data_IF_621432110585
#
_entry.id   IF_621432110585
#
_cell.length_a   1.000
_cell.length_b   1.000
_cell.length_c   1.000
_cell.angle_alpha   90.00
_cell.angle_beta   90.00
_cell.angle_gamma   90.00
#
_symmetry.space_group_name_H-M   'P 1'
#
loop_
_entity.id
_entity.type
_entity.pdbx_description
1 polymer ?
#
# COMPACT_ATOMS: atom_id res chain seq x y z
N UNK A 1 -11.46 0.42 17.93
CA UNK A 1 -9.73 0.60 17.04
C UNK A 1 -9.58 1.28 15.86
N UNK A 2 -8.89 2.26 16.08
CA UNK A 2 -8.58 3.26 15.51
C UNK A 2 -8.23 2.72 13.60
N UNK A 3 -9.15 3.50 13.33
CA UNK A 3 -9.19 3.59 11.73
C UNK A 3 -7.83 4.50 11.51
N UNK A 4 -6.76 4.05 11.39
CA UNK A 4 -5.44 4.04 11.22
C UNK A 4 -5.29 5.25 9.79
N UNK A 5 -5.62 5.60 9.29
CA UNK A 5 -6.15 6.42 7.93
C UNK A 5 -4.55 6.48 7.45
N UNK A 6 -3.90 6.26 6.66
CA UNK A 6 -2.52 6.36 5.69
C UNK A 6 -2.76 7.38 4.71
N UNK A 7 -2.33 8.53 5.80
CA UNK A 7 -2.12 9.70 5.22
C UNK A 7 -0.89 10.35 4.86
N UNK A 8 -0.24 9.55 5.13
CA UNK A 8 1.36 10.05 4.87
C UNK A 8 1.87 9.53 3.62
N UNK A 9 2.49 11.00 2.50
CA UNK A 9 2.77 10.63 1.26
C UNK A 9 4.31 10.71 1.75
N UNK A 10 5.58 9.71 1.22
CA UNK A 10 6.61 9.92 1.41
C UNK A 10 7.53 10.72 0.33
N UNK A 11 8.11 11.44 0.42
CA UNK A 11 8.95 12.03 -0.92
C UNK A 11 10.67 11.67 -0.67
N UNK A 12 11.01 10.56 -1.61
CA UNK A 12 12.93 10.41 -1.32
C UNK A 12 13.40 11.21 -2.86
N UNK A 13 13.99 12.19 -2.35
CA UNK A 13 14.46 12.65 -3.60
C UNK A 13 16.01 13.61 -2.34
N UNK A 14 17.06 13.56 -3.60
CA UNK A 14 18.63 14.24 -2.63
C UNK A 14 18.49 15.45 -2.78
N UNK A 15 17.65 16.31 -3.97
CA UNK A 15 17.63 17.66 -3.95
C UNK A 15 16.29 18.20 -3.24
N UNK A 16 17.44 18.97 -2.27
CA UNK A 16 15.72 19.68 -1.30
C UNK A 16 14.88 20.44 -1.56
N UNK A 17 15.29 21.42 -2.85
CA UNK A 17 13.99 21.90 -4.03
C UNK A 17 13.27 21.02 -4.25
N UNK A 18 13.60 19.72 -5.04
CA UNK A 18 12.70 19.43 -5.92
C UNK A 18 11.67 18.52 -4.42
N UNK A 19 12.35 18.16 -3.11
CA UNK A 19 11.31 17.92 -2.32
C UNK A 19 10.24 19.04 -2.08
N UNK A 20 11.07 20.42 -1.79
CA UNK A 20 9.71 21.39 -1.43
C UNK A 20 8.90 21.31 -2.60
N UNK A 21 8.94 20.86 -4.13
CA UNK A 21 8.27 21.54 -4.93
C UNK A 21 6.92 20.48 -4.59
N UNK A 22 7.56 19.18 -4.41
CA UNK A 22 6.52 17.82 -4.09
C UNK A 22 5.71 17.76 -2.83
N UNK A 23 6.28 18.98 -1.80
CA UNK A 23 5.51 18.77 -0.53
C UNK A 23 4.73 20.23 -0.96
N UNK A 24 5.02 21.03 -1.92
CA UNK A 24 3.77 22.54 -2.01
C UNK A 24 2.60 21.79 -2.96
N UNK A 25 2.93 21.12 -3.69
CA UNK A 25 1.90 20.00 -4.19
C UNK A 25 1.06 19.29 -3.24
N UNK A 26 1.39 17.99 -2.27
CA UNK A 26 0.68 17.43 -1.78
C UNK A 26 0.31 17.75 -0.46
N UNK A 27 0.95 18.74 0.18
CA UNK A 27 0.59 18.99 1.84
C UNK A 27 -0.58 19.53 1.96
N UNK A 28 -1.71 20.21 0.93
CA UNK A 28 -2.56 20.26 1.07
C UNK A 28 -4.03 18.86 1.36
N UNK A 29 -3.21 17.89 1.37
CA UNK A 29 -4.41 16.56 1.18
C UNK A 29 -3.75 15.29 2.28
N UNK A 30 -1.89 15.64 2.24
CA UNK A 30 -1.24 14.40 2.85
C UNK A 30 -0.59 15.11 3.90
N UNK A 31 0.09 14.17 4.78
CA UNK A 31 0.99 14.77 5.72
C UNK A 31 2.28 13.90 4.89
N UNK A 32 3.38 14.92 4.90
CA UNK A 32 4.08 14.76 4.01
C UNK A 32 5.79 14.67 4.76
N UNK A 33 6.14 13.12 4.53
CA UNK A 33 7.87 12.92 4.99
C UNK A 33 8.55 12.71 3.43
N UNK A 34 9.41 13.23 4.46
CA UNK A 34 11.20 13.69 3.68
C UNK A 34 11.84 12.61 3.85
N UNK A 35 12.54 11.93 2.27
CA UNK A 35 14.05 11.15 2.88
C UNK A 35 14.49 11.63 1.81
N UNK A 36 16.06 12.17 2.13
CA UNK A 36 17.27 12.64 1.40
C UNK A 36 18.07 12.06 1.00
N UNK A 37 17.65 10.47 0.82
CA UNK A 37 18.58 9.58 0.08
C UNK A 37 17.87 8.12 0.28
N UNK A 38 18.45 7.26 -0.58
CA UNK A 38 18.03 5.50 -1.47
C UNK A 38 17.65 5.14 0.30
N UNK A 39 18.74 5.28 0.78
CA UNK A 39 18.92 4.12 1.97
C UNK A 39 17.69 4.85 3.45
N UNK A 40 17.91 5.58 3.76
CA UNK A 40 16.88 6.74 4.57
C UNK A 40 15.21 6.47 4.11
N UNK A 41 15.53 6.40 2.76
CA UNK A 41 13.78 6.15 2.30
C UNK A 41 13.27 4.65 2.30
N UNK A 42 14.37 3.98 1.92
CA UNK A 42 14.22 2.07 2.02
C UNK A 42 13.78 2.10 3.40
N UNK A 43 15.04 2.46 4.68
CA UNK A 43 14.50 2.34 6.34
C UNK A 43 13.25 3.09 6.29
N UNK A 44 12.47 3.81 6.45
CA UNK A 44 11.09 4.57 6.38
C UNK A 44 10.17 3.47 5.96
N UNK A 45 10.13 3.00 4.76
CA UNK A 45 9.05 2.46 4.10
C UNK A 45 9.37 1.33 4.57
N UNK A 46 10.06 0.10 4.90
CA UNK A 46 10.72 -0.93 5.34
C UNK A 46 9.84 -0.74 7.38
N UNK A 47 9.97 0.13 7.69
CA UNK A 47 9.57 -0.11 9.12
C UNK A 47 8.23 0.47 9.42
N UNK A 48 7.56 1.61 8.47
CA UNK A 48 6.18 1.27 8.80
C UNK A 48 5.38 1.44 7.46
N UNK A 49 5.37 0.45 6.74
CA UNK A 49 4.40 0.20 5.37
C UNK A 49 3.05 0.88 5.88
N UNK A 50 2.89 0.45 6.55
CA UNK A 50 1.28 0.96 7.07
C UNK A 50 0.92 1.96 7.24
N UNK A 51 1.95 2.94 7.49
CA UNK A 51 1.56 4.33 7.63
C UNK A 51 0.94 4.84 6.32
N UNK A 52 2.16 4.76 5.44
CA UNK A 52 2.45 5.52 4.17
C UNK A 52 0.62 5.34 3.17
N UNK A 53 0.42 6.33 2.37
CA UNK A 53 -0.57 6.09 1.41
C UNK A 53 0.55 5.98 0.16
N UNK A 54 1.74 7.01 -0.28
CA UNK A 54 1.93 6.63 -1.55
C UNK A 54 3.74 6.68 -1.35
N UNK A 55 4.58 6.36 -2.06
CA UNK A 55 5.81 6.99 -2.21
C UNK A 55 6.05 7.13 -3.61
N UNK A 56 6.80 8.88 -3.67
CA UNK A 56 7.08 9.79 -4.72
C UNK A 56 8.92 9.25 -4.90
N UNK A 57 9.37 8.47 -5.63
CA UNK A 57 11.00 8.32 -5.23
C UNK A 57 11.49 8.42 -6.54
N UNK A 58 12.77 9.24 -6.20
CA UNK A 58 13.77 10.07 -7.67
C UNK A 58 14.75 8.56 -7.93
N UNK A 59 15.03 8.70 -9.11
CA UNK A 59 15.77 7.69 -9.71
C UNK A 59 17.32 8.13 -9.58
N UNK A 60 17.48 9.08 -9.67
CA UNK A 60 19.31 9.72 -9.80
C UNK A 60 19.53 10.28 -8.36
N UNK A 61 20.16 9.21 -7.79
CA UNK A 61 20.32 9.93 -6.31
C UNK A 61 21.77 9.35 -6.05
N UNK A 62 22.83 9.84 -5.69
CA UNK A 62 23.89 9.79 -5.32
C UNK A 62 24.05 7.96 -4.32
N UNK A 63 25.29 7.17 -4.44
CA UNK A 63 24.92 5.75 -3.92
C UNK A 63 23.62 5.09 -4.39
N UNK A 64 23.22 4.74 -3.24
CA UNK A 64 22.15 3.94 -3.78
C UNK A 64 20.52 4.77 -4.62
N UNK A 65 20.32 4.39 -5.54
CA UNK A 65 19.76 5.20 -6.82
C UNK A 65 18.46 4.40 -6.36
N UNK A 66 17.01 4.96 -7.36
CA UNK A 66 15.92 4.74 -6.93
C UNK A 66 15.43 3.73 -7.50
N UNK A 67 15.83 2.99 -8.35
CA UNK A 67 16.24 1.69 -8.50
C UNK A 67 16.08 0.97 -8.30
N UNK A 68 17.66 0.82 -7.09
CA UNK A 68 17.99 -0.21 -6.20
C UNK A 68 17.08 -0.46 -4.45
N UNK A 69 16.38 0.72 -4.90
CA UNK A 69 15.51 0.42 -3.57
C UNK A 69 14.67 0.05 -4.03
N UNK A 70 13.61 0.26 -5.41
CA UNK A 70 12.70 -0.22 -5.51
C UNK A 70 12.54 -1.95 -5.81
N UNK A 71 14.10 -2.37 -6.38
CA UNK A 71 14.49 -3.49 -6.63
C UNK A 71 14.06 -4.25 -5.17
N UNK A 72 14.87 -3.41 -3.90
CA UNK A 72 14.40 -4.23 -2.52
C UNK A 72 13.11 -4.04 -2.13
N UNK A 73 12.30 -3.19 -2.24
CA UNK A 73 10.79 -3.28 -2.08
C UNK A 73 10.42 -4.02 -2.84
N UNK A 74 10.42 -4.33 -4.26
CA UNK A 74 9.91 -5.73 -5.11
C UNK A 74 10.39 -7.00 -4.06
N UNK A 75 11.38 -7.14 -3.76
CA UNK A 75 11.78 -8.20 -2.46
C UNK A 75 10.87 -8.52 -1.46
N UNK A 76 10.08 -7.40 -0.94
CA UNK A 76 9.27 -7.51 0.03
C UNK A 76 7.89 -7.56 -0.29
N UNK A 77 7.41 -7.62 -1.87
CA UNK A 77 6.05 -7.38 -2.45
C UNK A 77 5.48 -6.64 -2.11
N UNK A 78 6.16 -4.99 -1.56
CA UNK A 78 5.48 -3.67 -1.18
C UNK A 78 5.10 -3.37 -2.25
N UNK A 79 4.99 -3.39 -3.61
CA UNK A 79 4.93 -2.64 -4.36
C UNK A 79 3.16 -3.03 -4.65
N UNK A 80 2.65 -4.07 -4.48
CA UNK A 80 1.23 -4.60 -4.70
C UNK A 80 0.39 -3.87 -3.81
N UNK A 81 0.86 -3.26 -2.52
CA UNK A 81 0.33 -2.55 -1.09
C UNK A 81 0.42 -1.39 -1.15
N UNK A 82 1.52 -0.79 -1.39
CA UNK A 82 1.48 0.59 -1.07
C UNK A 82 2.28 0.97 -2.55
N UNK A 83 1.32 1.88 -3.41
CA UNK A 83 1.79 2.68 -4.90
C UNK A 83 2.81 3.46 -4.49
N UNK A 84 4.17 2.94 -5.32
CA UNK A 84 5.02 3.66 -5.62
C UNK A 84 5.83 4.75 -7.22
N UNK A 85 5.64 6.13 -7.04
CA UNK A 85 6.30 6.61 -8.37
C UNK A 85 7.75 6.71 -8.17
N UNK A 86 7.59 6.62 -9.46
CA UNK A 86 9.06 7.08 -10.10
C UNK A 86 8.91 8.73 -10.55
N UNK A 87 9.67 9.94 -10.09
CA UNK A 87 9.75 10.73 -10.64
C UNK A 87 11.74 11.25 -11.03
N UNK A 88 11.92 10.88 -12.16
CA UNK A 88 13.11 11.56 -12.50
C UNK A 88 13.17 12.37 -14.04
N UNK A 89 14.17 12.93 -13.86
CA UNK A 89 14.50 13.48 -15.06
C UNK A 89 15.39 12.57 -16.66
N UNK A 90 15.52 11.67 -15.97
CA UNK A 90 15.89 10.21 -16.88
C UNK A 90 15.08 9.29 -16.97
N UNK A 91 13.99 9.44 -17.77
CA UNK A 91 12.98 8.30 -18.18
C UNK A 91 13.60 8.06 -19.40
N UNK A 92 14.48 7.27 -19.56
CA UNK A 92 15.22 6.29 -20.81
C UNK A 92 14.42 4.65 -21.10
N UNK A 93 14.41 4.13 -22.29
CA UNK A 93 13.22 3.17 -22.34
C UNK A 93 13.80 1.78 -20.91
N UNK A 94 15.11 2.06 -21.21
CA UNK A 94 15.70 0.90 -19.89
C UNK A 94 15.05 0.68 -18.57
N UNK A 95 15.21 2.50 -18.05
CA UNK A 95 14.55 2.55 -16.73
C UNK A 95 13.28 2.51 -16.54
N UNK A 96 12.32 2.63 -17.83
CA UNK A 96 10.94 2.73 -17.89
C UNK A 96 10.65 1.00 -17.90
N UNK A 97 11.33 0.42 -18.55
CA UNK A 97 10.89 -0.95 -18.23
C UNK A 97 11.22 -1.90 -16.86
N UNK A 98 12.29 -1.49 -16.12
CA UNK A 98 12.66 -1.87 -15.51
C UNK A 98 12.00 -1.41 -14.12
N UNK A 99 11.45 -0.15 -13.98
CA UNK A 99 10.47 -0.17 -13.20
C UNK A 99 9.28 -0.46 -13.40
N UNK A 100 8.73 -0.51 -14.36
CA UNK A 100 7.12 -1.09 -14.79
C UNK A 100 7.31 -2.37 -13.91
N UNK A 101 8.56 -3.42 -14.67
CA UNK A 101 8.57 -4.86 -13.94
C UNK A 101 8.41 -5.25 -12.86
N UNK A 102 9.37 -4.21 -11.99
CA UNK A 102 9.53 -4.05 -10.49
C UNK A 102 7.81 -3.22 -9.89
N UNK A 103 7.05 -2.96 -10.51
CA UNK A 103 5.44 -2.67 -9.95
C UNK A 103 5.74 -1.23 -9.59
N UNK A 104 6.46 -0.20 -10.32
CA UNK A 104 6.27 0.76 -9.69
C UNK A 104 4.74 1.06 -10.64
N UNK A 105 4.20 2.14 -10.09
CA UNK A 105 2.80 2.64 -10.60
C UNK A 105 2.64 3.73 -11.76
N UNK A 106 3.65 4.68 -11.73
CA UNK A 106 3.71 5.03 -12.64
C UNK A 106 5.24 5.64 -12.44
N UNK A 107 5.75 6.72 -14.20
CA UNK A 107 6.93 7.30 -13.86
C UNK A 107 6.41 8.60 -14.53
N UNK A 108 7.41 9.25 -13.47
CA UNK A 108 6.69 11.04 -14.02
C UNK A 108 8.09 11.65 -14.13
N UNK A 109 7.90 12.47 -15.51
CA UNK A 109 9.51 13.27 -16.09
C UNK A 109 9.42 14.66 -15.08
N UNK A 110 10.37 15.18 -14.79
CA UNK A 110 10.79 16.43 -14.33
C UNK A 110 11.36 17.23 -15.85
N UNK A 111 10.74 18.16 -15.70
CA UNK A 111 10.02 18.78 -14.66
C UNK A 111 8.78 18.62 -14.71
N UNK A 112 7.96 18.37 -13.35
CA UNK A 112 6.92 18.20 -12.82
C UNK A 112 5.85 19.44 -12.92
N UNK A 113 4.62 18.86 -14.14
CA UNK A 113 3.51 19.62 -14.36
C UNK A 113 2.65 19.30 -12.51
N UNK A 114 2.38 20.31 -11.71
CA UNK A 114 1.77 19.87 -10.88
C UNK A 114 0.64 19.78 -10.75
N UNK A 115 -0.28 20.23 -11.68
CA UNK A 115 -1.72 19.79 -11.65
C UNK A 115 -1.83 18.27 -11.73
N UNK A 116 -1.23 18.09 -12.76
CA UNK A 116 -0.75 16.51 -13.90
C UNK A 116 -0.16 15.45 -13.06
N UNK A 117 0.61 15.66 -11.99
CA UNK A 117 1.02 15.18 -10.57
C UNK A 117 0.26 14.63 -9.30
N UNK A 118 -0.49 15.61 -9.39
CA UNK A 118 -1.19 16.15 -8.37
C UNK A 118 -2.65 14.90 -8.72
N UNK A 119 -3.06 14.72 -9.94
CA UNK A 119 -4.11 14.29 -10.44
C UNK A 119 -3.50 12.65 -10.24
N UNK A 120 -2.51 12.28 -10.75
CA UNK A 120 -2.28 11.61 -10.83
C UNK A 120 -2.17 10.00 -9.69
N UNK A 121 -1.30 11.45 -8.96
CA UNK A 121 -0.86 10.44 -7.99
C UNK A 121 -2.30 10.10 -6.68
N UNK A 122 -2.68 11.49 -6.52
CA UNK A 122 -4.40 11.67 -6.10
C UNK A 122 -5.22 10.03 -6.25
N UNK A 123 -5.30 9.81 -7.55
CA UNK A 123 -6.18 8.96 -8.53
C UNK A 123 -5.79 7.36 -7.80
N UNK A 124 -4.41 7.32 -7.81
CA UNK A 124 -3.69 5.79 -7.25
C UNK A 124 -4.30 5.62 -6.03
N UNK A 125 -3.91 6.76 -5.02
CA UNK A 125 -3.88 6.97 -3.80
C UNK A 125 -5.74 6.35 -3.61
N UNK A 126 -6.65 6.90 -3.85
CA UNK A 126 -7.76 6.42 -4.00
C UNK A 126 -8.39 5.16 -4.22
N UNK A 127 -7.75 4.73 -5.82
CA UNK A 127 -7.95 3.13 -6.11
C UNK A 127 -7.29 2.24 -4.93
N UNK A 128 -6.13 2.79 -4.53
CA UNK A 128 -5.60 1.63 -3.66
C UNK A 128 -5.82 1.51 -2.05
N UNK A 129 -6.64 2.72 -1.30
CA UNK A 129 -7.40 3.11 -0.89
C UNK A 129 -9.12 2.08 -0.63
N UNK A 130 -9.61 2.63 -1.89
CA UNK A 130 -10.83 1.98 -2.13
C UNK A 130 -10.59 0.29 -2.05
N UNK A 131 -9.71 -0.04 -2.75
CA UNK A 131 -9.38 -1.70 -3.04
C UNK A 131 -9.20 -2.29 -1.33
N UNK A 132 -8.32 -1.49 0.10
CA UNK A 132 -8.14 -2.00 0.91
C UNK A 132 -9.44 -2.06 2.06
N UNK A 133 -10.26 -1.24 1.51
CA UNK A 133 -11.67 -0.80 2.53
C UNK A 133 -12.57 -1.94 1.80
N UNK A 134 -12.44 -2.70 0.63
CA UNK A 134 -13.46 -3.86 -0.34
C UNK A 134 -12.49 -5.32 0.17
N UNK A 135 -11.33 -5.07 0.59
CA UNK A 135 -10.81 -6.36 0.85
C UNK A 135 -11.21 -7.06 2.42
N UNK A 136 -11.13 -5.64 3.66
CA UNK A 136 -10.90 -5.94 4.57
C UNK A 136 -12.95 -6.09 4.64
N UNK A 137 -13.73 -5.44 4.09
CA UNK A 137 -15.19 -5.92 3.93
C UNK A 137 -15.34 -7.24 3.94
N UNK A 138 -14.79 -7.86 2.65
CA UNK A 138 -14.70 -9.34 2.26
C UNK A 138 -14.51 -10.29 3.18
N UNK A 139 -13.26 -9.82 3.71
CA UNK A 139 -12.39 -10.96 5.16
C UNK A 139 -13.42 -10.28 6.06
N UNK A 140 -14.26 -9.38 6.83
CA UNK A 140 -14.47 -9.39 7.90
C UNK A 140 -15.98 -10.11 7.45
N UNK A 141 -16.64 -10.29 6.21
CA UNK A 141 -17.63 -11.03 5.87
C UNK A 141 -17.52 -12.86 6.21
N UNK A 142 -16.28 -12.78 5.63
CA UNK A 142 -16.18 -14.37 5.26
C UNK A 142 -15.80 -14.89 6.74
N UNK A 143 -15.03 -14.27 7.71
CA UNK A 143 -15.37 -14.23 9.41
C UNK A 143 -16.51 -14.32 9.83
N UNK A 144 -17.38 -13.73 9.68
CA UNK A 144 -18.77 -13.94 9.90
C UNK A 144 -19.74 -15.23 9.67
N UNK A 145 -19.14 -15.33 8.81
CA UNK A 145 -20.07 -17.09 7.57
C UNK A 145 -19.06 -17.84 8.31
N UNK A 146 -18.05 -17.86 8.53
CA UNK A 146 -17.43 -19.07 9.23
C UNK A 146 -18.09 -19.30 10.70
N UNK A 147 -18.40 -18.36 11.59
CA UNK A 147 -18.95 -17.82 12.87
C UNK A 147 -19.84 -18.77 12.72
N UNK A 148 -20.82 -18.68 11.80
CA UNK A 148 -22.11 -18.66 11.80
C UNK A 148 -22.36 -20.18 11.47
N UNK A 149 -21.43 -20.77 10.23
CA UNK A 149 -21.49 -21.92 9.55
C UNK A 149 -20.41 -22.99 11.07
N UNK A 150 -19.86 -22.36 11.96
CA UNK A 150 -19.58 -23.15 13.12
C UNK A 150 -20.82 -23.53 14.31
N UNK A 151 -21.65 -22.56 14.52
CA UNK A 151 -22.39 -22.12 15.45
C UNK A 151 -23.85 -23.46 14.80
N UNK A 152 -24.25 -22.98 13.60
CA UNK A 152 -25.02 -24.22 12.74
C UNK A 152 -24.51 -25.51 13.07
N UNK A 153 -23.23 -25.78 12.90
CA UNK A 153 -22.77 -27.62 13.31
C UNK A 153 -23.17 -27.66 14.73
N UNK A 154 -22.46 -27.02 15.47
CA UNK A 154 -23.20 -26.86 17.10
C UNK A 154 -23.77 -27.10 17.75
N UNK A 155 -25.08 -26.55 16.94
CA UNK A 155 -26.47 -26.60 17.52
C UNK A 155 -26.92 -28.10 16.55
N UNK A 156 -26.83 -28.05 15.55
CA UNK A 156 -26.84 -29.49 14.76
C UNK A 156 -26.27 -30.58 15.14
N UNK A 157 -25.32 -30.79 16.00
CA UNK A 157 -24.57 -32.04 16.78
C UNK A 157 -25.70 -31.70 18.52
N UNK A 158 -25.67 -30.73 18.90
CA UNK A 158 -26.69 -30.89 20.15
C UNK A 158 -27.73 -31.65 19.80
N UNK A 159 -28.36 -31.10 18.35
CA UNK A 159 -29.76 -31.44 18.40
C UNK A 159 -29.49 -33.52 17.90
N UNK A 160 -29.04 -33.67 17.67
CA UNK A 160 -28.45 -35.27 17.53
C UNK A 160 -28.22 -36.03 18.41
N UNK A 161 -27.54 -35.57 19.21
CA UNK A 161 -27.31 -36.10 21.09
C UNK A 161 -28.54 -36.15 21.84
N UNK A 162 -29.56 -34.76 21.68
CA UNK A 162 -30.74 -34.58 22.14
C UNK A 162 -31.79 -35.75 22.13
N UNK A 163 -31.68 -36.20 20.27
CA UNK A 163 -32.39 -37.25 19.86
C UNK A 163 -32.37 -38.05 20.29
N UNK A 164 -30.63 -39.07 20.79
CA UNK A 164 -30.38 -40.08 20.39
C UNK A 164 -30.16 -40.61 21.92
N UNK A 165 -30.39 -39.30 22.96
CA UNK A 165 -31.05 -39.36 24.25
C UNK A 165 -32.18 -39.43 24.61
N UNK A 166 -33.13 -39.20 23.87
CA UNK A 166 -34.68 -39.19 23.92
C UNK A 166 -34.83 -40.23 23.55
N UNK A 167 -34.62 -41.45 22.18
CA UNK A 167 -34.27 -42.79 21.72
C UNK A 167 -34.03 -43.74 23.03
N UNK A 168 -32.54 -43.59 23.56
CA UNK A 168 -32.26 -44.60 24.69
C UNK A 168 -33.32 -44.46 25.98
N UNK A 169 -34.08 -43.48 26.28
CA UNK A 169 -34.74 -43.11 27.33
C UNK A 169 -35.83 -44.02 27.06
N UNK A 170 -36.71 -44.40 26.27
CA UNK A 170 -37.91 -44.86 25.72
C UNK A 170 -37.24 -46.53 25.09
N UNK A 171 -36.80 -47.20 25.16
CA UNK A 171 -36.07 -48.34 25.03
C UNK A 171 -36.09 -48.58 26.64
#
# INVERSE_FOLDING_TARGET
>A
MSNQKRDVLLIVDDDTVNRGILEQIFQADYTIAEAEDGPSGLRRILEAPDQLCAVLLDVVMPGMDGLEVLRRLYREQLPDRLPIFLITAEASDSVLREAYSLGVMDVISKPVVPYVVHRRVKSVIELFQARRRLSRTVESQRERLLRQAEEIIDLNQGMVEALAAAIEFRS
#
